data_IF_503520450256
#
_entry.id   IF_503520450256
#
_cell.length_a   1.000
_cell.length_b   1.000
_cell.length_c   1.000
_cell.angle_alpha   90.00
_cell.angle_beta   90.00
_cell.angle_gamma   90.00
#
_symmetry.space_group_name_H-M   'P 1'
#
loop_
_entity.id
_entity.type
_entity.pdbx_description
1 polymer ?
#
# COMPACT_ATOMS: atom_id res chain seq x y z
N UNK A 1 11.26 11.43 17.91
CA UNK A 1 11.06 11.67 16.17
C UNK A 1 9.61 12.07 15.91
N UNK A 2 9.69 13.62 15.70
CA UNK A 2 8.73 14.62 15.00
C UNK A 2 8.50 14.08 13.51
N UNK A 3 7.56 14.04 13.15
CA UNK A 3 6.71 14.12 11.42
C UNK A 3 7.18 12.53 10.78
N UNK A 4 6.46 11.39 11.39
CA UNK A 4 5.88 10.15 10.91
C UNK A 4 4.68 10.15 10.94
N UNK A 5 3.52 9.53 10.17
CA UNK A 5 2.81 9.24 9.82
C UNK A 5 2.39 7.89 9.25
N UNK A 6 0.88 7.34 9.56
CA UNK A 6 1.24 5.79 9.09
C UNK A 6 0.12 5.53 8.65
N UNK A 7 0.12 5.38 7.44
CA UNK A 7 -0.94 4.09 6.43
C UNK A 7 -1.51 3.44 6.52
N UNK A 8 -2.19 2.86 6.45
CA UNK A 8 -3.10 1.50 6.72
C UNK A 8 -3.39 1.32 5.37
N UNK A 9 -2.89 0.20 4.80
CA UNK A 9 -2.95 -0.36 3.61
C UNK A 9 -3.80 -1.94 3.92
N UNK A 10 -5.15 -2.06 3.47
CA UNK A 10 -5.52 -3.77 3.82
C UNK A 10 -5.73 -4.49 2.36
N UNK A 11 -5.07 -5.33 2.17
CA UNK A 11 -4.99 -6.18 1.07
C UNK A 11 -6.24 -7.54 1.50
N UNK A 12 -7.35 -7.24 1.06
CA UNK A 12 -8.49 -8.48 1.10
C UNK A 12 -8.53 -9.05 -0.27
N UNK A 13 -8.85 -10.41 -0.06
CA UNK A 13 -8.99 -11.31 -1.33
C UNK A 13 -9.47 -12.62 -0.54
N UNK A 14 -9.50 -13.77 -2.17
CA UNK A 14 -9.87 -15.08 -1.56
C UNK A 14 -8.59 -15.89 -2.39
N UNK A 15 -8.09 -16.68 -1.68
CA UNK A 15 -6.82 -17.85 -2.31
C UNK A 15 -7.97 -18.90 -2.51
N UNK A 16 -8.02 -19.63 -3.66
CA UNK A 16 -9.09 -20.91 -3.44
C UNK A 16 -10.61 -20.51 -2.85
N UNK A 17 -10.50 -21.45 -1.65
CA UNK A 17 -11.74 -21.01 -0.72
C UNK A 17 -11.29 -20.37 0.85
N UNK A 18 -10.13 -20.00 0.86
CA UNK A 18 -9.50 -19.13 2.18
C UNK A 18 -9.57 -17.71 1.98
N UNK A 19 -10.05 -17.26 3.04
CA UNK A 19 -9.69 -15.92 3.10
C UNK A 19 -8.13 -15.40 2.81
N UNK A 20 -7.53 -14.48 2.29
CA UNK A 20 -6.12 -14.47 2.08
C UNK A 20 -6.04 -13.89 3.74
N UNK A 21 -4.45 -14.69 4.03
CA UNK A 21 -4.28 -14.44 5.77
C UNK A 21 -2.82 -14.20 5.29
N UNK A 22 -2.06 -13.54 6.38
CA UNK A 22 -0.19 -13.62 6.71
C UNK A 22 0.28 -14.79 6.03
N UNK A 23 -0.25 -15.82 7.06
CA UNK A 23 0.31 -17.35 6.68
C UNK A 23 0.28 -18.24 5.58
N UNK A 24 -1.03 -17.34 4.48
CA UNK A 24 -0.55 -18.19 3.61
C UNK A 24 -0.10 -17.16 1.96
N UNK A 25 0.77 -16.68 1.97
CA UNK A 25 2.02 -15.68 1.52
C UNK A 25 3.09 -16.51 1.46
N UNK A 26 3.54 -17.00 0.36
CA UNK A 26 4.83 -17.03 0.26
C UNK A 26 6.01 -15.71 0.16
N UNK A 27 7.05 -16.14 0.09
CA UNK A 27 8.18 -15.30 0.04
C UNK A 27 8.35 -14.25 -1.27
N UNK A 28 8.27 -14.54 -2.24
CA UNK A 28 7.68 -14.16 -3.25
C UNK A 28 6.43 -13.16 -2.99
N UNK A 29 5.38 -13.48 -2.94
CA UNK A 29 4.30 -13.24 -2.91
C UNK A 29 4.21 -11.67 -1.62
N UNK A 30 5.38 -11.86 -0.72
CA UNK A 30 5.70 -10.97 0.23
C UNK A 30 6.33 -10.17 -0.20
N UNK A 31 7.61 -10.72 -1.22
CA UNK A 31 8.07 -9.39 -1.87
C UNK A 31 7.32 -8.22 -2.72
N UNK A 32 6.52 -9.15 -3.52
CA UNK A 32 5.56 -8.25 -4.61
C UNK A 32 4.28 -7.60 -3.96
N UNK A 33 4.15 -8.19 -2.53
CA UNK A 33 3.27 -7.31 -1.98
C UNK A 33 3.98 -5.68 -1.05
N UNK A 34 5.12 -5.66 -0.77
CA UNK A 34 5.97 -5.06 -0.16
C UNK A 34 6.40 -3.88 -1.34
N UNK A 35 6.55 -4.32 -2.61
CA UNK A 35 7.00 -3.89 -3.59
C UNK A 35 5.64 -3.31 -4.48
N UNK A 36 4.29 -3.71 -3.98
CA UNK A 36 3.02 -2.86 -4.53
C UNK A 36 3.18 -1.70 -3.70
N UNK A 37 3.56 -1.98 -1.83
CA UNK A 37 2.83 -0.65 -1.06
C UNK A 37 3.78 0.34 -1.20
N UNK A 38 5.52 -0.02 -1.51
CA UNK A 38 6.56 1.02 -2.03
C UNK A 38 5.91 1.82 -3.16
N UNK A 39 5.50 1.37 -4.34
CA UNK A 39 5.21 1.73 -5.71
C UNK A 39 3.81 3.03 -5.55
N UNK A 40 3.05 2.32 -4.27
CA UNK A 40 1.87 3.31 -3.98
C UNK A 40 1.97 4.38 -3.44
N UNK A 41 3.27 4.56 -2.61
CA UNK A 41 4.00 5.64 -1.75
C UNK A 41 4.92 6.25 -2.99
N UNK A 42 5.92 5.76 -3.59
CA UNK A 42 6.85 6.52 -4.06
C UNK A 42 6.95 5.98 -5.67
N UNK A 43 5.91 6.52 -6.72
CA UNK A 43 5.89 5.57 -7.83
C UNK A 43 6.70 6.31 -8.85
N UNK A 44 7.91 7.19 -8.46
CA UNK A 44 8.87 7.44 -9.72
C UNK A 44 10.11 7.24 -9.16
N UNK A 45 10.19 6.04 -8.07
CA UNK A 45 11.33 5.36 -7.52
C UNK A 45 12.65 6.39 -6.70
N UNK A 46 12.04 7.81 -6.96
CA UNK A 46 12.85 8.75 -5.90
C UNK A 46 12.65 9.00 -4.37
N UNK A 47 13.26 9.44 -3.39
CA UNK A 47 13.12 9.51 -2.04
C UNK A 47 12.84 8.47 -1.27
N UNK A 48 13.24 7.19 -1.32
CA UNK A 48 12.63 6.25 -0.73
C UNK A 48 12.77 6.09 0.84
N UNK A 49 11.66 6.40 1.33
CA UNK A 49 11.81 6.72 2.38
C UNK A 49 11.84 5.05 3.62
N UNK A 50 12.74 5.00 4.61
CA UNK A 50 12.18 3.94 5.14
C UNK A 50 11.08 3.70 5.76
N UNK A 51 10.57 2.12 5.29
CA UNK A 51 9.01 2.18 5.99
C UNK A 51 9.03 0.86 6.95
N UNK A 52 8.76 1.12 8.29
CA UNK A 52 7.91 0.04 9.28
C UNK A 52 6.81 -0.74 8.49
N UNK A 53 6.81 -1.89 8.52
CA UNK A 53 6.08 -2.57 8.34
C UNK A 53 5.36 -3.71 9.56
N UNK A 54 4.05 -3.63 9.71
CA UNK A 54 3.55 -4.30 10.40
C UNK A 54 2.34 -5.39 10.27
N UNK A 55 2.16 -6.63 10.06
CA UNK A 55 1.50 -7.21 9.79
C UNK A 55 0.31 -8.51 10.89
N UNK A 56 -1.07 -8.01 10.20
CA UNK A 56 -1.47 -8.85 11.42
C UNK A 56 -2.39 -9.91 10.58
N UNK A 57 -3.18 -10.47 11.66
CA UNK A 57 -4.77 -11.56 10.88
C UNK A 57 -5.96 -10.18 10.82
N UNK A 58 -6.06 -10.61 9.97
CA UNK A 58 -7.83 -10.05 9.51
C UNK A 58 -7.51 -9.66 8.08
N UNK A 59 -7.22 -10.35 6.86
CA UNK A 59 -6.26 -10.08 5.65
C UNK A 59 -4.90 -9.42 5.64
N UNK A 60 -3.87 -9.47 4.90
CA UNK A 60 -2.67 -8.90 5.23
C UNK A 60 -3.00 -6.96 5.14
N UNK A 61 -3.07 -6.57 6.45
CA UNK A 61 -2.82 -5.67 6.83
C UNK A 61 -1.53 -5.05 6.68
N UNK A 62 -1.08 -3.78 6.13
CA UNK A 62 0.20 -3.23 5.79
C UNK A 62 0.33 -1.84 6.77
N UNK A 63 0.67 -1.86 7.96
CA UNK A 63 1.07 -0.34 8.35
C UNK A 63 2.19 0.03 8.10
N UNK A 64 2.16 1.23 7.58
CA UNK A 64 3.46 1.76 6.66
C UNK A 64 3.48 2.91 7.28
N UNK A 65 4.66 3.28 7.90
CA UNK A 65 5.05 4.37 8.82
C UNK A 65 6.45 5.40 8.07
N UNK A 66 5.84 6.68 7.35
CA UNK A 66 6.75 7.09 7.14
C UNK A 66 6.77 8.76 7.32
N UNK A 67 7.54 9.53 6.87
CA UNK A 67 7.18 11.30 6.60
C UNK A 67 5.56 11.56 6.43
N UNK A 68 5.09 12.76 7.24
CA UNK A 68 3.87 12.74 6.88
C UNK A 68 3.43 13.30 5.64
N UNK A 69 4.20 14.28 5.06
CA UNK A 69 4.31 14.55 3.70
C UNK A 69 3.28 13.55 2.89
N UNK A 70 4.20 12.67 2.61
CA UNK A 70 3.97 11.19 1.48
C UNK A 70 2.74 10.77 2.10
N UNK A 71 2.10 10.34 3.28
CA UNK A 71 1.11 9.98 3.69
C UNK A 71 -0.08 10.82 3.32
N UNK A 72 0.03 12.16 3.99
CA UNK A 72 -1.45 13.42 3.39
C UNK A 72 -1.25 13.33 2.10
N UNK A 73 -0.25 13.54 0.99
CA UNK A 73 -0.58 13.33 -0.88
C UNK A 73 -0.56 11.80 -0.87
N UNK A 74 -0.92 11.02 -0.06
CA UNK A 74 -1.33 9.25 -0.76
C UNK A 74 -2.83 9.70 -1.03
N UNK A 75 -3.07 9.73 0.52
CA UNK A 75 -4.70 9.97 1.15
C UNK A 75 -4.95 10.77 0.18
N UNK A 76 -4.95 11.58 0.51
CA UNK A 76 -5.76 12.88 -0.65
C UNK A 76 -5.99 12.37 -2.13
N UNK A 77 -4.87 11.88 -2.46
CA UNK A 77 -4.93 11.21 -4.24
C UNK A 77 -5.86 10.15 -3.89
N UNK A 78 -6.03 8.77 -2.85
CA UNK A 78 -6.95 8.01 -2.87
C UNK A 78 -8.07 8.82 -2.29
N UNK A 79 -8.65 9.87 -1.50
CA UNK A 79 -9.51 10.26 -1.42
C UNK A 79 -10.50 10.76 -2.72
N UNK A 80 -9.91 11.35 -3.45
CA UNK A 80 -10.05 12.22 -5.00
C UNK A 80 -10.77 10.76 -5.56
N UNK A 81 -9.64 9.82 -6.25
CA UNK A 81 -9.98 8.43 -7.10
C UNK A 81 -11.46 7.97 -6.11
N UNK A 82 -11.54 7.65 -4.99
CA UNK A 82 -12.87 7.29 -4.91
C UNK A 82 -14.20 8.08 -5.25
N UNK A 83 -13.74 9.31 -4.55
CA UNK A 83 -14.94 10.45 -5.10
C UNK A 83 -14.96 10.62 -6.88
N UNK A 84 -14.08 10.67 -7.20
CA UNK A 84 -14.77 10.82 -8.93
C UNK A 84 -14.29 9.59 -10.04
N UNK A 85 -13.99 8.31 -9.15
CA UNK A 85 -13.57 7.21 -10.24
C UNK A 85 -12.89 7.30 -11.28
N UNK A 86 -12.15 8.29 -11.53
CA UNK A 86 -10.69 8.46 -12.56
C UNK A 86 -9.92 7.92 -12.21
N UNK A 87 -9.45 6.72 -12.35
CA UNK A 87 -7.88 6.01 -12.21
C UNK A 87 -7.25 6.66 -13.19
N UNK A 88 -7.50 7.95 -13.89
CA UNK A 88 -6.17 8.49 -14.55
C UNK A 88 -5.25 9.44 -13.78
N UNK A 89 -6.34 9.16 -12.69
CA UNK A 89 -5.28 10.43 -11.79
C UNK A 89 -3.70 9.19 -11.54
N UNK A 90 -4.09 8.13 -11.28
CA UNK A 90 -3.04 7.34 -10.68
C UNK A 90 -1.74 7.36 -11.74
N UNK A 91 -0.67 7.57 -11.12
CA UNK A 91 0.62 6.88 -11.86
C UNK A 91 0.51 5.84 -12.00
N UNK A 92 1.23 5.70 -13.48
CA UNK A 92 1.38 3.99 -14.04
C UNK A 92 1.36 3.13 -13.02
N UNK A 93 2.58 3.21 -12.41
CA UNK A 93 3.18 1.99 -11.23
C UNK A 93 1.98 2.05 -9.81
N UNK A 94 1.35 3.08 -9.68
CA UNK A 94 0.36 3.26 -8.71
C UNK A 94 -0.68 2.54 -9.21
N UNK A 95 -1.52 2.28 -10.68
CA UNK A 95 -2.49 1.74 -11.08
C UNK A 95 -2.31 0.47 -11.20
N UNK A 96 -0.76 -0.14 -11.84
CA UNK A 96 -0.05 -1.54 -11.33
C UNK A 96 -0.24 -2.27 -9.71
N UNK A 97 -0.12 -1.66 -8.99
CA UNK A 97 -0.08 -1.52 -7.74
C UNK A 97 -1.41 -2.11 -7.12
N UNK A 98 -3.25 -1.32 -7.50
CA UNK A 98 -4.20 -1.38 -7.57
C UNK A 98 -5.01 -2.25 -8.15
N UNK A 99 -4.70 -2.96 -9.20
CA UNK A 99 -4.71 -4.07 -9.95
C UNK A 99 -4.67 -5.25 -9.75
#
# INVERSE_FOLDING_TARGET
MKGQKTLHIRISGRRENQSLRPGLLDVEEWIKTLENARDLLTPDGKGRPNIRVEVEEGSVLFKVTTIAALVIQTQALLAEINATHDIGLLHKKQADALS
#
